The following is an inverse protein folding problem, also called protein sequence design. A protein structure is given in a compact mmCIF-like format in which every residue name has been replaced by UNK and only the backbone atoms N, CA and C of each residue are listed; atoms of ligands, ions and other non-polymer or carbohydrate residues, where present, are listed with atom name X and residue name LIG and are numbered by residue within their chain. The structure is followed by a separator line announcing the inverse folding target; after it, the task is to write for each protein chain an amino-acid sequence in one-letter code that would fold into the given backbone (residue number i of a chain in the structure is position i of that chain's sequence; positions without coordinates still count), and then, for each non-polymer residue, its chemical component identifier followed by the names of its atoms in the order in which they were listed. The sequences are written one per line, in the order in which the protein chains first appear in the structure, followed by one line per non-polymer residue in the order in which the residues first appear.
data_IF_533431849368
#
_entry.id   IF_533431849368
#
_cell.length_a   1.000
_cell.length_b   1.000
_cell.length_c   1.000
_cell.angle_alpha   90.00
_cell.angle_beta   90.00
_cell.angle_gamma   90.00
#
_symmetry.space_group_name_H-M   'P 1'
#
loop_
_entity.id
_entity.type
_entity.pdbx_description
1 polymer ?
#
# COMPACT_ATOMS: atom_id res chain seq x y z
N UNK A 1 1.27 22.11 -13.82
CA UNK A 1 1.11 20.91 -13.06
C UNK A 1 2.57 20.46 -12.45
N UNK A 2 2.76 20.40 -11.21
CA UNK A 2 4.31 20.19 -10.83
C UNK A 2 4.15 18.45 -10.62
N UNK A 3 5.38 18.10 -11.15
CA UNK A 3 5.67 16.86 -11.08
C UNK A 3 6.27 16.54 -9.28
N UNK A 4 6.02 15.62 -9.01
CA UNK A 4 6.25 15.39 -7.30
C UNK A 4 7.59 15.56 -6.80
N UNK A 5 8.59 16.24 -6.74
CA UNK A 5 9.33 16.64 -6.30
C UNK A 5 10.82 15.79 -5.39
N UNK A 6 9.88 15.27 -4.44
CA UNK A 6 10.64 13.71 -3.61
C UNK A 6 10.79 12.98 -4.17
N UNK A 7 12.09 12.96 -5.09
CA UNK A 7 13.45 11.71 -4.86
C UNK A 7 14.61 12.24 -4.24
N UNK A 8 14.11 12.04 -2.86
CA UNK A 8 15.64 11.94 -1.90
C UNK A 8 16.08 10.89 -2.20
N UNK A 9 17.13 11.11 -3.16
CA UNK A 9 18.15 10.02 -3.50
C UNK A 9 18.93 9.21 -1.78
N UNK A 10 18.48 7.96 -2.05
CA UNK A 10 18.50 7.48 -0.82
C UNK A 10 20.28 7.17 -0.23
N UNK A 11 20.40 8.23 0.92
CA UNK A 11 21.90 8.67 1.41
C UNK A 11 22.76 7.42 1.82
N UNK A 12 21.95 6.46 1.91
CA UNK A 12 22.51 4.86 2.51
C UNK A 12 22.02 4.03 1.63
N UNK A 13 22.09 2.70 1.20
CA UNK A 13 21.42 1.98 1.82
C UNK A 13 20.39 1.21 2.56
N UNK A 14 19.26 0.99 2.32
CA UNK A 14 18.06 0.66 3.16
C UNK A 14 18.61 -0.88 4.00
N UNK A 15 18.50 -1.06 5.57
CA UNK A 15 18.63 -2.52 5.99
C UNK A 15 18.32 -3.77 5.20
N UNK A 16 19.18 -4.48 5.00
CA UNK A 16 18.56 -5.68 4.32
C UNK A 16 17.06 -5.81 5.57
N UNK A 17 16.18 -6.45 4.82
CA UNK A 17 14.76 -6.19 5.49
C UNK A 17 14.82 -7.91 5.62
N UNK A 18 14.55 -8.61 6.66
CA UNK A 18 14.49 -9.97 6.21
C UNK A 18 12.83 -10.42 5.84
N UNK A 19 13.33 -11.33 5.23
CA UNK A 19 12.43 -12.16 4.27
C UNK A 19 10.87 -12.80 5.28
N UNK A 20 11.15 -12.91 6.47
CA UNK A 20 10.18 -13.26 7.53
C UNK A 20 9.40 -11.89 8.23
N UNK A 21 9.71 -10.78 7.35
CA UNK A 21 9.02 -9.51 7.93
C UNK A 21 8.43 -8.87 6.75
N UNK A 22 9.43 -9.11 6.06
CA UNK A 22 8.25 -8.56 4.36
C UNK A 22 7.02 -9.88 4.13
N UNK A 23 7.14 -11.47 4.84
CA UNK A 23 5.49 -11.79 4.96
C UNK A 23 4.90 -11.64 6.43
N UNK A 24 5.37 -10.80 6.98
CA UNK A 24 4.40 -10.62 8.03
C UNK A 24 4.05 -9.42 7.89
N UNK A 25 4.46 -8.57 6.98
CA UNK A 25 3.63 -7.08 6.61
C UNK A 25 3.11 -7.41 5.18
N UNK A 26 3.28 -8.39 4.21
CA UNK A 26 2.32 -8.22 3.78
C UNK A 26 0.73 -9.55 4.12
N UNK A 27 1.12 -10.14 4.76
CA UNK A 27 -0.38 -10.77 5.60
C UNK A 27 -0.73 -9.37 6.83
N UNK A 28 -0.37 -8.60 7.27
CA UNK A 28 -0.99 -7.08 8.01
C UNK A 28 -1.00 -6.62 7.16
N UNK A 29 -0.88 -6.25 6.03
CA UNK A 29 -1.00 -5.20 4.70
C UNK A 29 -2.52 -5.74 4.15
N UNK A 30 -2.55 -7.21 3.41
CA UNK A 30 -3.73 -7.73 3.03
C UNK A 30 -5.11 -7.84 4.50
N UNK A 31 -4.69 -7.55 5.32
CA UNK A 31 -5.82 -7.41 6.38
C UNK A 31 -6.10 -5.73 6.52
N UNK A 32 -5.21 -5.07 6.87
CA UNK A 32 -5.67 -3.45 6.38
C UNK A 32 -6.16 -3.55 4.83
N UNK A 33 -6.06 -4.23 3.47
CA UNK A 33 -6.92 -3.89 2.61
C UNK A 33 -8.15 -4.76 2.63
N UNK A 34 -7.97 -5.54 3.32
CA UNK A 34 -9.69 -6.32 3.36
C UNK A 34 -10.15 -5.35 4.19
N UNK A 35 -10.26 -5.28 5.40
CA UNK A 35 -10.80 -3.48 5.90
C UNK A 35 -11.20 -2.54 5.85
N UNK A 36 -10.29 -1.80 4.60
CA UNK A 36 -10.24 -0.68 3.65
C UNK A 36 -11.62 -0.84 2.94
N UNK A 37 -11.19 -1.79 2.50
CA UNK A 37 -12.89 -2.47 1.01
C UNK A 37 -14.17 -2.58 2.28
N UNK A 38 -13.77 -2.99 2.86
CA UNK A 38 -15.25 -3.37 3.97
C UNK A 38 -15.74 -2.06 4.63
N UNK A 39 -14.98 -1.06 4.76
CA UNK A 39 -14.72 0.76 5.14
C UNK A 39 -15.29 1.04 3.89
N UNK A 40 -15.37 0.83 2.86
CA UNK A 40 -15.88 1.32 1.05
C UNK A 40 -15.41 2.73 1.00
N UNK A 41 -13.44 2.47 1.60
CA UNK A 41 -12.54 4.08 1.37
C UNK A 41 -12.45 4.31 0.26
N UNK A 42 -12.04 3.55 -0.63
CA UNK A 42 -11.84 3.91 -2.03
C UNK A 42 -12.35 2.91 -2.81
N UNK A 43 -12.84 3.11 -4.28
CA UNK A 43 -13.56 2.38 -5.12
C UNK A 43 -12.32 2.29 -6.19
N UNK A 44 -12.27 1.16 -7.09
CA UNK A 44 -11.45 1.37 -8.20
C UNK A 44 -12.08 2.13 -9.59
N UNK A 45 -11.58 3.14 -10.12
CA UNK A 45 -12.65 3.54 -11.10
C UNK A 45 -11.20 3.27 -12.27
N UNK A 46 -12.03 2.83 -13.31
CA UNK A 46 -11.27 1.90 -14.34
C UNK A 46 -11.18 3.63 -15.17
N UNK A 47 -11.31 4.47 -15.38
CA UNK A 47 -10.93 5.44 -15.57
C UNK A 47 -9.80 6.01 -15.19
N UNK A 48 -9.41 5.66 -13.74
CA UNK A 48 -8.11 6.63 -12.94
C UNK A 48 -7.16 5.63 -13.30
N UNK A 49 -5.62 6.24 -12.96
CA UNK A 49 -4.82 5.63 -13.40
C UNK A 49 -4.36 4.67 -12.32
N UNK A 50 -3.86 3.30 -12.64
CA UNK A 50 -3.40 2.72 -11.69
C UNK A 50 -2.75 2.90 -10.24
N UNK A 51 -1.46 3.98 -10.83
CA UNK A 51 -0.66 4.62 -9.98
C UNK A 51 -1.39 5.41 -8.90
N UNK A 52 -2.12 6.39 -9.45
CA UNK A 52 -2.91 7.22 -8.54
C UNK A 52 -3.94 6.31 -7.61
N UNK A 53 -4.60 5.42 -8.36
CA UNK A 53 -5.63 4.53 -7.40
C UNK A 53 -5.09 4.00 -6.17
N UNK A 54 -3.69 3.60 -6.51
CA UNK A 54 -2.67 2.79 -4.84
C UNK A 54 -2.31 3.87 -4.34
N UNK A 55 -1.39 5.48 -4.96
CA UNK A 55 -1.09 6.15 -3.91
C UNK A 55 -2.65 7.04 -3.39
N UNK A 56 -3.24 6.72 -3.62
CA UNK A 56 -4.73 7.51 -3.36
C UNK A 56 -5.18 6.54 -2.06
N UNK A 57 -5.33 5.23 -2.37
CA UNK A 57 -6.06 3.70 -1.80
C UNK A 57 -4.82 4.30 -0.44
N UNK A 58 -3.46 4.02 -0.63
CA UNK A 58 -2.37 4.28 0.53
C UNK A 58 -3.19 5.53 1.60
N UNK A 59 -3.03 6.72 0.84
CA UNK A 59 -3.24 8.02 1.77
C UNK A 59 -4.33 8.27 2.34
N UNK A 60 -5.53 7.50 2.07
CA UNK A 60 -6.69 7.06 2.23
C UNK A 60 -6.34 6.04 3.93
N UNK A 61 -6.67 5.14 3.55
CA UNK A 61 -5.97 4.25 4.61
C UNK A 61 -5.08 4.88 5.86
N UNK A 62 -3.87 5.70 5.42
CA UNK A 62 -2.80 6.89 6.19
C UNK A 62 -4.25 7.66 7.60
N UNK A 63 -5.03 8.12 6.78
CA UNK A 63 -5.91 8.98 7.08
C UNK A 63 -6.93 8.64 8.06
N UNK A 64 -7.87 7.31 8.27
CA UNK A 64 -8.69 6.90 8.52
C UNK A 64 -8.42 6.13 9.61
N UNK A 65 -9.06 6.44 10.93
CA UNK A 65 -8.49 6.60 12.22
C UNK A 65 -8.80 5.02 12.66
N UNK A 66 -9.48 3.74 12.06
CA UNK A 66 -9.67 2.66 12.25
C UNK A 66 -8.62 2.07 11.60
N UNK A 67 -7.79 2.69 10.96
CA UNK A 67 -6.57 1.96 9.72
C UNK A 67 -5.25 2.79 10.17
N UNK A 68 -5.30 3.95 10.21
CA UNK A 68 -4.11 4.66 10.62
C UNK A 68 -2.84 3.97 11.02
N UNK A 69 -3.47 3.78 12.40
CA UNK A 69 -2.55 2.99 13.23
C UNK A 69 -1.53 1.96 12.88
N UNK A 70 -2.12 0.97 12.05
CA UNK A 70 -1.57 -0.43 11.80
C UNK A 70 -0.86 -0.02 10.53
N UNK A 71 -1.21 0.82 9.66
CA UNK A 71 -0.65 1.70 8.37
C UNK A 71 0.43 2.53 8.51
N UNK A 72 0.38 2.65 9.88
CA UNK A 72 1.70 3.92 9.86
C UNK A 72 2.82 2.56 10.41
N UNK A 73 2.57 1.64 11.27
CA UNK A 73 3.26 0.58 11.92
C UNK A 73 4.20 -0.11 10.61
N UNK A 74 3.40 -0.18 9.77
CA UNK A 74 3.81 -1.08 8.24
C UNK A 74 4.62 0.20 7.00
N UNK A 75 4.65 1.13 7.85
CA UNK A 75 5.47 2.18 7.10
C UNK A 75 6.45 2.75 7.67
N UNK A 76 6.55 2.55 8.49
CA UNK A 76 7.75 2.74 9.64
C UNK A 76 8.37 1.59 9.42
N UNK A 77 8.13 0.45 9.94
CA UNK A 77 8.91 -0.97 9.14
C UNK A 77 9.50 -1.00 7.81
N UNK A 78 9.10 -0.42 6.75
CA UNK A 78 9.45 -0.91 5.22
C UNK A 78 9.54 0.41 4.54
N UNK A 79 9.04 1.74 4.57
CA UNK A 79 9.07 2.77 4.53
C UNK A 79 7.99 2.72 3.29
N UNK A 80 7.69 3.77 2.99
CA UNK A 80 6.58 4.21 2.20
C UNK A 80 6.66 3.75 0.43
N UNK A 81 7.63 3.38 -0.27
CA UNK A 81 7.90 2.84 -1.33
C UNK A 81 7.35 1.46 -1.46
N UNK A 82 8.12 1.06 -0.35
CA UNK A 82 8.20 -0.94 0.00
C UNK A 82 7.14 -1.12 0.33
N UNK A 83 5.95 -0.31 1.21
CA UNK A 83 4.45 -0.14 1.37
C UNK A 83 3.76 -0.27 0.13
N UNK A 84 3.96 0.78 -0.50
CA UNK A 84 3.21 1.46 -1.81
C UNK A 84 2.99 0.54 -3.03
N UNK A 85 4.28 -0.58 -2.78
CA UNK A 85 5.31 -1.67 -4.37
C UNK A 85 3.79 -2.78 -3.33
N UNK A 86 4.00 -3.40 -1.93
CA UNK A 86 3.38 -4.41 -1.67
C UNK A 86 1.93 -4.75 -1.48
N UNK A 87 1.55 -3.02 -1.49
CA UNK A 87 -0.20 -2.99 -1.72
C UNK A 87 -0.56 -3.18 -3.17
N UNK A 88 0.23 -2.35 -4.12
CA UNK A 88 0.10 -2.38 -5.44
C UNK A 88 0.36 -4.17 -6.31
N UNK A 89 1.03 -5.12 -5.17
CA UNK A 89 0.99 -6.82 -5.59
C UNK A 89 -0.36 -7.15 -5.03
N UNK A 90 -1.13 -6.85 -3.64
CA UNK A 90 -1.80 -7.37 -3.23
C UNK A 90 -3.19 -6.88 -3.80
N UNK A 91 -3.15 -5.65 -4.41
CA UNK A 91 -4.74 -5.55 -5.27
C UNK A 91 -4.37 -6.23 -6.58
N UNK A 92 -3.46 -6.73 -7.30
CA UNK A 92 -3.24 -6.85 -8.50
C UNK A 92 -3.34 -8.61 -7.96
N UNK A 93 -2.97 -9.34 -7.38
CA UNK A 93 -3.03 -10.60 -6.79
C UNK A 93 -4.81 -10.89 -6.33
N UNK A 94 -5.42 -9.88 -5.78
CA UNK A 94 -6.55 -9.70 -5.28
C UNK A 94 -7.75 -9.91 -6.92
N UNK A 95 -7.33 -8.82 -7.82
CA UNK A 95 -7.84 -8.80 -8.82
C UNK A 95 -7.74 -10.14 -9.88
N UNK A 96 -6.65 -10.49 -9.89
CA UNK A 96 -6.16 -11.95 -10.58
C UNK A 96 -7.67 -12.89 -10.13
N UNK A 97 -7.68 -13.20 -9.10
CA UNK A 97 -8.72 -14.01 -7.82
C UNK A 97 -9.92 -13.67 -8.43
N UNK A 98 -10.45 -12.62 -8.49
CA UNK A 98 -11.65 -12.40 -8.65
C UNK A 98 -11.98 -11.91 -10.29
N UNK A 99 -11.10 -12.50 -11.03
CA UNK A 99 -11.74 -12.59 -12.70
C UNK A 99 -11.65 -14.13 -13.15
N UNK A 100 -11.09 -14.98 -12.12
CA UNK A 100 -11.22 -16.23 -12.09
C UNK A 100 -12.53 -17.54 -11.78
N UNK A 101 -13.46 -16.14 -11.54
CA UNK A 101 -14.50 -16.98 -11.26
C UNK A 101 -15.67 -16.25 -12.27
#
# INVERSE_FOLDING_TARGET
MGRPTKTERLKEARPIIMQSTLIFCKLNLQKIYARSRRLELTHWNEDQDYADYINNLWTTMMKHDAIKKDALKLDEMLGTGDVVQLLSDIVMEHRKSSNIQ
#
